data_IF_131112670713
#
_entry.id   IF_131112670713
#
_cell.length_a   1.000
_cell.length_b   1.000
_cell.length_c   1.000
_cell.angle_alpha   90.00
_cell.angle_beta   90.00
_cell.angle_gamma   90.00
#
_symmetry.space_group_name_H-M   'P 1'
#
loop_
_entity.id
_entity.type
_entity.pdbx_description
1 polymer ?
#
# COMPACT_ATOMS: atom_id res chain seq x y z
N UNK A 1 6.64 -30.15 -3.78
CA UNK A 1 7.25 -28.53 -3.31
C UNK A 1 6.31 -27.59 -3.82
N UNK A 2 6.49 -27.02 -2.39
CA UNK A 2 5.75 -25.59 -2.30
C UNK A 2 6.41 -24.33 -3.28
N UNK A 3 6.17 -24.37 -4.41
CA UNK A 3 6.82 -23.20 -5.33
C UNK A 3 6.02 -22.34 -4.16
N UNK A 4 7.35 -21.62 -3.87
CA UNK A 4 7.15 -20.25 -2.77
C UNK A 4 6.99 -19.17 -3.75
N UNK A 5 6.33 -18.51 -4.08
CA UNK A 5 5.50 -17.41 -4.87
C UNK A 5 6.60 -16.06 -4.35
N UNK A 6 8.33 -16.23 -5.27
CA UNK A 6 9.18 -15.98 -4.52
C UNK A 6 9.65 -14.68 -4.36
N UNK A 7 8.88 -13.49 -5.57
CA UNK A 7 9.19 -12.05 -5.81
C UNK A 7 8.46 -11.10 -4.51
N UNK A 8 7.69 -11.85 -4.21
CA UNK A 8 6.97 -10.78 -2.65
C UNK A 8 7.81 -11.04 -1.51
N UNK A 9 8.02 -12.63 -1.13
CA UNK A 9 9.22 -12.84 -0.29
C UNK A 9 9.99 -11.81 -0.29
N UNK A 10 10.86 -12.12 -1.26
CA UNK A 10 12.15 -11.66 -1.99
C UNK A 10 12.30 -10.18 -1.53
N UNK A 11 11.08 -9.35 -1.98
CA UNK A 11 11.06 -7.93 -2.04
C UNK A 11 10.68 -7.60 -0.05
N UNK A 12 10.25 -8.16 0.37
CA UNK A 12 9.95 -8.06 1.88
C UNK A 12 11.12 -8.45 2.67
N UNK A 13 11.95 -9.33 2.45
CA UNK A 13 13.26 -9.52 2.90
C UNK A 13 14.29 -8.33 2.52
N UNK A 14 14.50 -8.07 1.12
CA UNK A 14 15.44 -7.06 0.97
C UNK A 14 15.27 -5.92 1.44
N UNK A 15 14.27 -5.54 1.37
CA UNK A 15 13.72 -4.16 1.90
C UNK A 15 13.38 -4.14 3.44
N UNK A 16 12.86 -5.08 4.12
CA UNK A 16 12.76 -4.97 5.48
C UNK A 16 14.08 -5.44 6.38
N UNK A 17 15.00 -6.05 5.58
CA UNK A 17 16.73 -6.06 6.41
C UNK A 17 17.22 -4.72 6.32
N UNK A 18 17.35 -4.09 4.78
CA UNK A 18 17.78 -2.78 5.14
C UNK A 18 16.66 -1.88 6.06
N UNK A 19 15.53 -1.47 5.57
CA UNK A 19 14.94 -0.68 6.84
C UNK A 19 14.93 -1.19 8.26
N UNK A 20 15.25 -2.13 8.97
CA UNK A 20 15.43 -2.75 9.86
C UNK A 20 17.18 -2.23 10.25
N UNK A 21 18.20 -2.90 9.49
CA UNK A 21 19.60 -2.31 9.44
C UNK A 21 19.50 -0.70 9.76
N UNK A 22 18.97 -0.01 8.92
CA UNK A 22 19.88 1.27 9.26
C UNK A 22 19.38 1.95 10.48
N UNK A 23 18.28 2.14 11.04
CA UNK A 23 18.11 2.25 12.32
C UNK A 23 19.75 2.27 13.37
N UNK A 24 19.55 0.39 13.43
CA UNK A 24 20.72 -0.10 14.04
C UNK A 24 21.80 0.51 13.92
N UNK A 25 22.37 0.44 13.09
CA UNK A 25 23.73 0.79 12.51
C UNK A 25 23.72 2.11 12.63
N UNK A 26 22.77 3.17 12.77
CA UNK A 26 23.15 4.85 13.19
C UNK A 26 22.88 4.33 14.79
N UNK A 27 22.41 3.86 15.44
CA UNK A 27 22.97 3.46 17.43
C UNK A 27 24.27 3.04 17.63
N UNK A 28 24.08 1.88 16.90
CA UNK A 28 25.96 1.39 16.21
C UNK A 28 27.22 2.53 16.22
N UNK A 29 26.52 3.26 15.66
CA UNK A 29 27.31 4.58 14.99
C UNK A 29 27.22 5.81 15.69
N UNK A 30 26.73 5.35 17.02
CA UNK A 30 26.36 6.50 17.87
C UNK A 30 26.00 7.79 17.37
N UNK A 31 24.91 7.92 16.18
CA UNK A 31 24.57 8.84 15.71
C UNK A 31 25.04 9.45 14.65
N UNK A 32 26.43 8.88 14.39
CA UNK A 32 27.30 10.01 13.86
C UNK A 32 27.31 9.40 12.47
N UNK A 33 26.28 8.52 11.21
CA UNK A 33 25.88 8.34 9.98
C UNK A 33 26.12 9.60 9.41
N UNK A 34 26.19 9.78 8.47
CA UNK A 34 25.47 10.83 7.26
C UNK A 34 24.41 10.57 6.65
N UNK A 35 23.45 11.21 6.13
CA UNK A 35 22.11 11.50 5.40
C UNK A 35 22.57 10.41 4.10
N UNK A 36 23.74 11.21 3.31
CA UNK A 36 24.40 10.15 2.62
C UNK A 36 24.26 8.63 2.22
N UNK A 37 24.93 8.54 3.40
CA UNK A 37 25.15 6.47 4.03
C UNK A 37 23.98 6.13 3.95
N UNK A 38 23.25 6.35 4.85
CA UNK A 38 21.74 6.00 5.27
C UNK A 38 20.86 5.99 3.51
N UNK A 39 20.83 7.00 3.02
CA UNK A 39 20.54 7.24 1.41
C UNK A 39 20.70 6.24 0.95
N UNK A 40 22.25 5.87 0.42
CA UNK A 40 22.43 4.71 -0.21
C UNK A 40 22.26 3.64 -0.15
N UNK A 41 22.26 3.16 1.18
CA UNK A 41 21.78 1.66 1.71
C UNK A 41 20.48 1.76 1.43
N UNK A 42 19.26 2.49 1.49
CA UNK A 42 17.73 2.69 0.72
C UNK A 42 17.63 3.19 -0.25
N UNK A 43 18.63 3.33 -1.18
CA UNK A 43 18.58 3.12 -2.57
C UNK A 43 19.00 1.88 -3.03
N UNK A 44 19.99 1.99 -2.66
CA UNK A 44 20.73 0.22 -3.13
C UNK A 44 19.71 -0.88 -2.84
N UNK A 45 19.01 -0.50 -1.54
CA UNK A 45 17.84 -1.89 -1.41
C UNK A 45 16.73 -1.89 -2.68
N UNK A 46 16.41 -0.18 -2.77
CA UNK A 46 15.01 -0.13 -3.84
C UNK A 46 15.35 -0.66 -5.06
N UNK A 47 16.89 -0.49 -5.92
CA UNK A 47 17.29 -0.87 -6.69
C UNK A 47 17.49 -2.07 -7.03
N UNK A 48 18.11 -3.18 -5.40
CA UNK A 48 17.94 -4.77 -5.64
C UNK A 48 16.95 -5.23 -6.17
N UNK A 49 15.29 -4.73 -5.19
CA UNK A 49 14.42 -4.86 -5.28
C UNK A 49 13.73 -5.03 -6.59
N UNK A 50 13.91 -3.59 -7.44
CA UNK A 50 13.36 -3.07 -8.74
C UNK A 50 14.16 -4.12 -9.72
N UNK A 51 15.71 -4.07 -9.81
CA UNK A 51 16.01 -5.39 -10.68
C UNK A 51 15.36 -6.65 -10.47
N UNK A 52 14.99 -7.37 -9.08
CA UNK A 52 14.59 -8.14 -9.19
C UNK A 52 13.34 -8.75 -9.58
N UNK A 53 12.16 -7.82 -9.70
CA UNK A 53 10.54 -7.76 -10.07
C UNK A 53 11.15 -7.44 -11.58
N UNK A 54 12.24 -6.56 -12.06
CA UNK A 54 12.29 -6.49 -13.82
C UNK A 54 12.64 -7.54 -13.94
N UNK A 55 13.76 -8.43 -13.72
CA UNK A 55 13.91 -10.01 -13.76
C UNK A 55 12.72 -10.91 -13.71
N UNK A 56 12.47 -10.97 -12.94
CA UNK A 56 11.10 -12.07 -13.23
C UNK A 56 10.24 -11.70 -13.61
N UNK A 57 9.40 -10.32 -13.94
CA UNK A 57 8.57 -10.14 -15.03
C UNK A 57 9.22 -10.61 -16.76
N UNK A 58 10.14 -10.71 -16.55
CA UNK A 58 10.51 -11.15 -18.19
C UNK A 58 11.41 -12.11 -18.03
N UNK A 59 11.30 -13.04 -16.92
CA UNK A 59 11.66 -14.59 -17.27
C UNK A 59 9.94 -14.85 -17.38
N UNK A 60 10.18 -15.92 -18.28
CA UNK A 60 8.56 -16.33 -18.79
C UNK A 60 7.80 -16.92 -17.83
N UNK A 61 8.41 -16.92 -16.16
CA UNK A 61 7.86 -17.71 -15.22
C UNK A 61 6.75 -16.97 -14.22
N UNK A 62 5.99 -15.66 -14.58
CA UNK A 62 5.01 -14.98 -14.09
C UNK A 62 3.63 -15.41 -14.89
N UNK A 63 3.08 -16.08 -14.03
CA UNK A 63 1.70 -16.34 -14.16
C UNK A 63 1.15 -14.95 -14.85
N UNK A 64 0.11 -15.34 -15.65
CA UNK A 64 -0.89 -14.13 -16.18
C UNK A 64 -1.78 -14.04 -14.91
N UNK A 65 -2.49 -12.70 -14.34
CA UNK A 65 -3.24 -12.30 -13.32
C UNK A 65 -3.80 -14.18 -13.24
N UNK A 66 -3.16 -14.27 -11.40
CA UNK A 66 -3.73 -15.69 -11.05
C UNK A 66 -4.40 -14.34 -9.77
N UNK A 67 -5.97 -14.75 -9.89
CA UNK A 67 -6.70 -14.11 -8.84
C UNK A 67 -7.46 -15.10 -7.85
N UNK A 68 -7.00 -15.97 -8.48
CA UNK A 68 -7.56 -18.02 -8.02
C UNK A 68 -6.63 -18.50 -7.46
N UNK A 69 -5.58 -17.90 -6.74
CA UNK A 69 -4.67 -18.38 -6.28
C UNK A 69 -5.48 -19.24 -4.71
N UNK A 70 -4.73 -20.19 -4.13
CA UNK A 70 -5.23 -20.97 -2.95
C UNK A 70 -3.59 -19.94 -1.77
N UNK A 71 -2.74 -19.32 -2.40
CA UNK A 71 -2.04 -18.71 -1.91
C UNK A 71 -2.31 -17.07 -1.42
N UNK A 72 -1.59 -16.84 -0.19
CA UNK A 72 -1.91 -15.23 -0.09
C UNK A 72 -1.12 -14.45 -0.14
N UNK A 73 -0.06 -14.41 -1.30
CA UNK A 73 0.48 -13.85 -1.91
C UNK A 73 0.52 -14.59 -3.89
N UNK A 74 0.60 -13.59 -4.14
CA UNK A 74 0.33 -14.64 -6.12
C UNK A 74 1.86 -14.00 -6.68
N UNK A 75 2.68 -14.50 -7.07
CA UNK A 75 3.70 -14.20 -8.37
C UNK A 75 2.94 -13.84 -9.41
N UNK A 76 2.08 -12.46 -9.86
CA UNK A 76 1.60 -12.50 -10.93
C UNK A 76 1.74 -11.15 -11.71
N UNK A 77 1.49 -11.21 -13.06
CA UNK A 77 2.18 -9.78 -14.05
C UNK A 77 1.28 -8.38 -13.33
N UNK A 78 0.32 -8.58 -12.67
CA UNK A 78 -0.52 -7.48 -12.34
C UNK A 78 0.17 -6.54 -10.74
N UNK A 79 0.52 -8.12 -10.08
CA UNK A 79 1.29 -7.41 -8.99
C UNK A 79 2.70 -7.02 -9.56
N UNK A 80 3.51 -7.44 -10.51
CA UNK A 80 4.52 -6.65 -10.91
C UNK A 80 4.73 -5.36 -11.20
N UNK A 81 3.19 -5.61 -12.24
CA UNK A 81 2.81 -4.10 -12.83
C UNK A 81 3.22 -2.73 -11.82
N UNK A 82 2.35 -3.05 -10.49
CA UNK A 82 2.05 -2.02 -9.65
C UNK A 82 3.78 -2.16 -9.05
N UNK A 83 4.01 -3.27 -8.38
CA UNK A 83 5.37 -3.36 -7.66
C UNK A 83 6.48 -2.85 -8.31
N UNK A 84 6.48 -2.54 -9.80
CA UNK A 84 8.03 -1.36 -10.66
C UNK A 84 7.34 -0.16 -10.45
N UNK A 85 5.98 0.15 -11.00
CA UNK A 85 5.33 1.51 -10.43
C UNK A 85 5.75 2.33 -9.20
N UNK A 86 5.78 1.45 -8.11
CA UNK A 86 5.29 1.76 -6.74
C UNK A 86 6.95 1.66 -6.09
N UNK A 87 8.09 1.17 -6.38
CA UNK A 87 9.28 0.55 -6.28
C UNK A 87 9.81 2.30 -7.23
N UNK A 88 9.83 2.34 -8.50
CA UNK A 88 10.09 3.82 -9.17
C UNK A 88 9.61 4.75 -7.99
N UNK A 89 8.50 5.21 -7.80
CA UNK A 89 8.32 6.21 -7.10
C UNK A 89 9.10 5.76 -5.10
N UNK A 90 9.00 5.39 -5.00
CA UNK A 90 10.47 4.97 -3.61
C UNK A 90 11.81 5.17 -4.14
N UNK A 91 12.05 5.21 -4.73
CA UNK A 91 13.64 5.42 -5.60
C UNK A 91 13.54 6.93 -5.38
N UNK A 92 12.64 7.38 -6.23
CA UNK A 92 12.33 9.20 -6.48
C UNK A 92 12.16 9.53 -5.42
N UNK A 93 11.58 9.35 -4.41
CA UNK A 93 11.55 9.68 -2.94
C UNK A 93 12.74 9.57 -2.27
N UNK A 94 13.29 8.58 -2.25
CA UNK A 94 14.53 8.56 -1.33
C UNK A 94 15.59 9.58 -1.70
N UNK A 95 15.87 9.44 -3.44
CA UNK A 95 16.95 10.40 -4.13
C UNK A 95 16.10 12.15 -3.58
N UNK A 96 15.28 12.71 -3.95
CA UNK A 96 14.54 13.57 -3.39
C UNK A 96 15.17 14.38 -1.94
N UNK A 97 14.92 13.03 -1.16
CA UNK A 97 15.14 13.26 -0.03
C UNK A 97 16.75 12.89 0.44
N UNK A 98 17.51 13.04 -0.21
CA UNK A 98 18.67 12.91 0.12
C UNK A 98 19.41 14.62 0.95
N UNK A 99 19.23 15.64 -0.69
CA UNK A 99 19.04 16.75 -0.37
C UNK A 99 18.06 17.52 1.06
N UNK A 100 16.85 17.01 1.45
CA UNK A 100 15.92 17.39 1.70
C UNK A 100 16.12 16.69 3.29
N UNK A 101 16.73 15.71 3.80
CA UNK A 101 17.41 15.32 4.80
C UNK A 101 18.95 15.55 5.68
N UNK A 102 19.24 16.40 4.48
CA UNK A 102 21.26 16.86 4.73
C UNK A 102 21.41 17.88 6.19
N UNK A 103 20.36 18.39 6.05
CA UNK A 103 20.56 19.57 7.72
C UNK A 103 19.91 19.00 8.67
N UNK A 104 19.37 17.82 8.85
CA UNK A 104 17.79 17.61 9.39
C UNK A 104 18.55 16.14 10.31
N UNK A 105 18.13 16.55 11.37
CA UNK A 105 18.18 14.92 12.80
C UNK A 105 17.49 13.85 11.83
N UNK A 106 17.75 12.69 12.70
CA UNK A 106 16.62 11.26 12.23
C UNK A 106 16.71 10.86 10.89
N UNK A 107 18.15 11.28 9.98
CA UNK A 107 17.88 10.73 8.34
C UNK A 107 17.76 9.32 8.67
N UNK A 108 18.25 8.24 9.43
CA UNK A 108 18.31 7.10 9.37
C UNK A 108 16.82 6.65 9.80
N UNK A 109 16.02 6.90 10.21
CA UNK A 109 14.47 6.99 10.87
C UNK A 109 13.92 6.93 9.79
N UNK A 110 14.31 8.11 8.71
CA UNK A 110 13.28 8.71 7.90
C UNK A 110 13.31 8.02 6.54
N UNK A 111 14.83 7.22 6.35
CA UNK A 111 15.06 6.33 5.31
C UNK A 111 14.33 4.54 5.22
N UNK A 112 14.30 4.31 6.73
CA UNK A 112 13.70 3.03 7.38
C UNK A 112 12.21 3.30 7.13
N UNK A 113 11.81 4.26 7.35
CA UNK A 113 10.46 4.49 7.22
C UNK A 113 9.84 4.76 6.23
N UNK A 114 10.40 5.10 4.58
CA UNK A 114 10.55 5.47 3.43
C UNK A 114 10.28 3.40 2.98
N UNK A 115 11.57 2.45 3.48
CA UNK A 115 11.71 1.32 3.01
C UNK A 115 10.62 0.88 3.64
N UNK A 116 10.01 0.69 4.71
CA UNK A 116 8.41 -0.22 5.25
C UNK A 116 7.69 0.40 4.56
N UNK A 117 7.17 1.23 4.56
CA UNK A 117 5.77 1.74 3.45
C UNK A 117 6.37 1.02 1.89
N UNK A 118 7.17 0.94 1.82
CA UNK A 118 7.75 0.74 0.47
C UNK A 118 7.26 -0.81 0.20
N UNK A 119 7.45 -1.97 1.20
CA UNK A 119 7.11 -3.24 1.60
C UNK A 119 5.95 -3.17 1.75
N UNK A 120 5.05 -2.37 2.54
CA UNK A 120 3.24 -2.36 2.37
C UNK A 120 2.56 -2.25 0.94
N UNK A 121 3.22 -1.04 0.50
CA UNK A 121 3.05 -0.43 -1.01
C UNK A 121 3.27 -2.24 -1.94
N UNK A 122 4.45 -2.63 -2.03
CA UNK A 122 4.86 -3.39 -2.96
C UNK A 122 4.20 -5.23 -2.17
N UNK A 123 3.67 -5.41 -1.35
CA UNK A 123 2.39 -6.49 -1.01
C UNK A 123 1.56 -6.46 -1.38
N UNK A 124 0.71 -5.10 -0.78
CA UNK A 124 -0.40 -4.75 -1.41
C UNK A 124 -0.41 -5.69 -2.83
N UNK A 125 -0.23 -5.07 -3.92
CA UNK A 125 0.27 -5.41 -5.48
C UNK A 125 -0.15 -7.27 -5.34
N UNK A 126 0.62 -7.52 -4.60
CA UNK A 126 0.57 -9.08 -5.01
C UNK A 126 -0.13 -10.13 -3.63
N UNK A 127 -1.38 -9.05 -3.17
CA UNK A 127 -2.18 -10.00 -2.27
C UNK A 127 -3.29 -10.56 -2.40
N UNK A 128 -3.57 -11.98 -2.82
CA UNK A 128 -4.77 -12.30 -2.96
C UNK A 128 -5.65 -12.54 -1.88
N UNK A 129 -5.41 -12.71 -0.91
CA UNK A 129 -6.61 -12.48 0.55
C UNK A 129 -6.59 -10.94 1.22
N UNK A 130 -7.75 -11.02 1.74
CA UNK A 130 -8.07 -9.78 2.22
C UNK A 130 -7.51 -9.42 3.34
N UNK A 131 -6.80 -10.36 4.41
CA UNK A 131 -6.40 -10.08 5.84
C UNK A 131 -4.56 -9.66 5.41
N UNK A 132 -4.48 -10.71 4.25
CA UNK A 132 -2.78 -10.22 4.01
C UNK A 132 -2.86 -8.48 3.41
N UNK A 133 -4.25 -8.24 2.51
CA UNK A 133 -4.15 -7.20 2.20
C UNK A 133 -4.62 -5.79 2.50
N UNK A 134 -5.05 -6.04 4.00
CA UNK A 134 -5.57 -5.25 5.19
C UNK A 134 -3.61 -4.88 6.10
N UNK A 135 -3.25 -6.71 5.94
CA UNK A 135 -1.76 -5.89 7.08
C UNK A 135 -0.62 -5.19 6.28
N UNK A 136 -0.76 -5.10 4.89
CA UNK A 136 -0.19 -4.47 3.81
C UNK A 136 -0.51 -3.14 3.97
N UNK A 137 -1.37 -3.03 3.79
CA UNK A 137 -1.94 -1.69 3.89
C UNK A 137 -1.94 -0.88 5.26
N UNK A 138 -2.12 -1.29 6.52
CA UNK A 138 -1.59 -0.86 7.78
C UNK A 138 0.27 -0.59 7.77
N UNK A 139 1.13 -1.61 7.03
CA UNK A 139 2.33 -1.81 7.03
C UNK A 139 3.06 -0.32 5.81
N UNK A 140 2.02 -0.13 5.18
CA UNK A 140 2.25 1.15 4.03
C UNK A 140 2.03 2.45 4.80
N UNK A 141 0.90 2.14 5.64
CA UNK A 141 -0.09 3.59 6.29
C UNK A 141 1.02 3.74 7.76
N UNK A 142 1.01 3.09 8.82
CA UNK A 142 1.76 3.77 9.82
C UNK A 142 3.23 4.03 9.43
N UNK A 143 4.10 3.73 8.43
CA UNK A 143 5.03 4.44 8.41
C UNK A 143 4.63 6.32 7.62
N UNK A 144 3.99 5.87 6.93
CA UNK A 144 3.88 7.65 6.16
C UNK A 144 3.45 8.21 7.18
N UNK A 145 2.22 7.97 8.34
CA UNK A 145 1.87 8.46 9.49
C UNK A 145 3.05 9.64 9.99
N UNK A 146 4.11 8.88 10.39
CA UNK A 146 4.96 9.36 11.37
C UNK A 146 5.48 9.81 10.33
N UNK A 147 5.95 9.68 8.92
CA UNK A 147 7.02 10.51 7.66
C UNK A 147 5.84 12.24 7.50
N UNK A 148 4.70 11.95 7.29
CA UNK A 148 3.77 13.53 7.44
C UNK A 148 4.29 14.37 8.32
N UNK A 149 4.48 13.71 9.66
CA UNK A 149 4.56 14.60 10.70
C UNK A 149 6.14 14.77 11.50
N UNK A 150 7.13 14.22 10.58
CA UNK A 150 8.62 14.15 10.32
C UNK A 150 8.92 15.30 11.12
N UNK A 151 9.17 16.55 10.93
CA UNK A 151 8.81 17.47 11.59
C UNK A 151 8.09 18.17 12.36
N UNK A 152 8.66 17.56 13.80
CA UNK A 152 7.62 17.44 14.62
C UNK A 152 8.01 19.03 15.19
N UNK A 153 8.98 19.77 14.95
CA UNK A 153 8.69 21.28 15.12
C UNK A 153 8.26 22.03 14.68
N UNK A 154 7.52 21.66 13.51
CA UNK A 154 6.31 22.69 12.66
C UNK A 154 5.08 22.12 12.99
N UNK A 155 3.77 23.20 13.56
CA UNK A 155 2.70 23.14 13.92
C UNK A 155 1.66 22.53 13.10
N UNK A 156 2.56 23.17 11.73
CA UNK A 156 1.34 22.52 10.64
C UNK A 156 1.83 20.77 9.89
N UNK A 157 3.00 20.80 9.99
CA UNK A 157 3.21 19.13 9.81
C UNK A 157 2.38 18.26 11.37
N UNK A 158 2.72 18.49 12.26
CA UNK A 158 1.82 18.17 13.59
C UNK A 158 0.58 17.81 13.58
N UNK A 159 -0.60 19.14 12.84
CA UNK A 159 -1.57 18.66 12.52
C UNK A 159 -2.09 17.91 11.00
N UNK A 160 -0.93 18.14 9.97
CA UNK A 160 -0.91 16.88 9.02
C UNK A 160 -1.03 15.71 9.10
N UNK A 161 -0.04 15.04 10.49
CA UNK A 161 -0.26 14.39 10.93
C UNK A 161 -1.22 13.47 11.50
N UNK A 162 -1.55 14.32 12.27
CA UNK A 162 -2.76 14.03 13.14
C UNK A 162 -4.41 13.72 12.40
N UNK A 163 -4.19 14.54 11.13
CA UNK A 163 -5.50 14.15 10.63
C UNK A 163 -5.10 13.29 9.71
N UNK A 164 -4.17 12.95 9.26
CA UNK A 164 -3.96 11.92 8.22
C UNK A 164 -4.00 10.58 8.79
N UNK A 165 -3.15 10.70 10.53
CA UNK A 165 -3.87 9.29 10.82
C UNK A 165 -5.14 8.88 11.13
N UNK A 166 -6.05 10.26 12.17
CA UNK A 166 -7.79 9.77 12.51
C UNK A 166 -8.06 9.31 11.28
N UNK A 167 -8.00 10.19 10.05
CA UNK A 167 -8.59 9.41 8.98
C UNK A 167 -8.33 8.55 8.64
N UNK A 168 -6.90 7.86 8.49
CA UNK A 168 -6.80 6.77 8.03
C UNK A 168 -7.39 5.44 9.08
N UNK A 169 -6.74 5.74 10.37
CA UNK A 169 -7.64 4.83 10.95
C UNK A 169 -9.15 4.58 11.02
N UNK A 170 -9.80 5.35 10.39
CA UNK A 170 -11.20 5.40 10.49
C UNK A 170 -11.59 4.49 8.78
N UNK A 171 -10.62 4.83 7.98
CA UNK A 171 -10.30 4.25 6.62
C UNK A 171 -10.28 2.30 6.70
N UNK A 172 -9.31 2.38 8.00
CA UNK A 172 -8.73 0.66 8.32
C UNK A 172 -10.07 0.23 9.03
N UNK A 173 -10.51 0.78 9.89
CA UNK A 173 -11.89 0.63 10.62
C UNK A 173 -13.01 0.20 9.32
N UNK A 174 -13.21 1.11 8.61
CA UNK A 174 -14.04 0.14 7.50
C UNK A 174 -13.93 -0.66 6.61
N UNK A 175 -12.66 -0.58 6.21
CA UNK A 175 -12.12 -2.09 5.26
C UNK A 175 -11.82 -3.34 6.38
N UNK A 176 -12.01 -3.14 7.46
CA UNK A 176 -11.91 -4.27 8.39
C UNK A 176 -13.09 -5.03 8.52
N UNK A 177 -13.86 -3.77 8.87
CA UNK A 177 -15.60 -4.05 8.88
C UNK A 177 -16.13 -4.75 7.46
N UNK A 178 -15.56 -4.24 6.35
CA UNK A 178 -15.91 -4.90 5.21
C UNK A 178 -15.47 -6.36 4.85
N UNK A 179 -14.49 -6.47 5.36
CA UNK A 179 -13.57 -7.65 5.20
C UNK A 179 -14.57 -8.73 6.16
N UNK A 180 -15.07 -8.10 7.82
CA UNK A 180 -15.55 -9.24 8.58
C UNK A 180 -16.94 -9.62 7.60
N UNK A 181 -17.78 -8.97 7.36
CA UNK A 181 -19.15 -8.61 6.43
C UNK A 181 -19.20 -10.05 4.85
N UNK A 182 -18.00 -9.60 4.51
CA UNK A 182 -17.25 -10.78 3.15
C UNK A 182 -17.08 -12.39 3.95
N UNK A 183 -16.61 -12.16 5.11
CA UNK A 183 -15.72 -13.76 5.38
C UNK A 183 -17.20 -14.30 6.14
N UNK A 184 -18.17 -13.15 6.73
CA UNK A 184 -19.33 -13.68 7.54
C UNK A 184 -20.69 -14.12 6.56
N UNK A 185 -20.53 -14.09 4.84
CA UNK A 185 -21.38 -14.70 3.71
C UNK A 185 -20.51 -15.33 3.45
N UNK A 186 -19.05 -15.92 3.09
CA UNK A 186 -18.25 -16.68 2.06
C UNK A 186 -17.82 -17.72 3.14
N UNK A 187 -17.44 -17.30 4.34
CA UNK A 187 -16.41 -18.50 5.03
C UNK A 187 -14.83 -18.21 4.70
N UNK A 188 -14.55 -17.17 4.09
CA UNK A 188 -13.53 -17.17 2.78
C UNK A 188 -12.57 -15.54 3.23
N UNK A 189 -11.38 -15.55 3.58
CA UNK A 189 -10.57 -14.21 3.17
C UNK A 189 -9.84 -14.45 1.95
N UNK A 190 -9.57 -15.47 1.62
CA UNK A 190 -9.09 -15.69 -0.47
C UNK A 190 -10.41 -15.03 -0.88
N UNK A 191 -9.65 -13.76 -2.10
CA UNK A 191 -10.15 -12.74 -2.74
C UNK A 191 -11.20 -13.32 -3.61
N UNK A 192 -10.07 -14.84 -4.41
CA UNK A 192 -11.06 -15.24 -5.27
C UNK A 192 -12.43 -16.60 -4.93
N UNK A 193 -12.38 -16.96 -3.56
CA UNK A 193 -13.42 -17.35 -3.03
C UNK A 193 -14.41 -16.25 -2.61
N UNK A 194 -13.91 -15.40 -1.98
CA UNK A 194 -14.79 -14.26 -1.49
C UNK A 194 -16.06 -13.80 -3.10
N UNK A 195 -15.09 -13.47 -4.37
CA UNK A 195 -15.94 -13.23 -5.61
C UNK A 195 -17.07 -14.17 -5.68
N UNK A 196 -16.47 -15.97 -5.83
CA UNK A 196 -17.29 -16.79 -6.51
C UNK A 196 -18.66 -16.57 -5.36
N UNK A 197 -17.94 -16.49 -4.04
CA UNK A 197 -19.46 -16.22 -2.83
C UNK A 197 -20.43 -15.49 -3.39
N UNK A 198 -20.07 -14.50 -3.57
CA UNK A 198 -20.42 -13.13 -4.40
C UNK A 198 -21.17 -13.51 -5.22
N UNK A 199 -20.89 -14.25 -6.84
CA UNK A 199 -21.35 -14.67 -7.68
C UNK A 199 -22.79 -15.80 -6.90
N UNK A 200 -22.58 -16.12 -6.17
CA UNK A 200 -23.87 -17.39 -5.76
C UNK A 200 -24.43 -17.06 -4.38
N UNK A 201 -24.82 -15.58 -4.21
CA UNK A 201 -25.62 -14.81 -3.61
C UNK A 201 -26.94 -15.05 -3.72
N UNK A 202 -27.86 -15.79 -2.28
CA UNK A 202 -29.40 -15.57 -2.37
C UNK A 202 -29.61 -14.09 -2.36
N UNK A 203 -31.01 -13.87 -2.90
CA UNK A 203 -31.19 -12.31 -2.87
C UNK A 203 -31.41 -11.72 -1.13
N UNK A 204 -32.03 -13.00 -0.34
CA UNK A 204 -32.00 -12.46 1.30
C UNK A 204 -30.55 -11.61 1.55
N UNK A 205 -29.43 -12.46 0.69
CA UNK A 205 -28.05 -11.80 1.29
C UNK A 205 -27.36 -10.94 0.45
N UNK A 206 -27.81 -10.63 -0.54
CA UNK A 206 -27.51 -9.30 -1.79
C UNK A 206 -27.49 -8.19 -1.02
N UNK A 207 -27.98 -7.69 0.29
CA UNK A 207 -27.85 -6.00 0.60
C UNK A 207 -26.35 -6.12 1.68
N UNK A 208 -26.26 -7.39 2.45
CA UNK A 208 -25.03 -7.55 2.86
C UNK A 208 -23.91 -7.45 1.98
N UNK A 209 -23.77 -8.23 0.50
CA UNK A 209 -22.79 -8.32 -0.43
C UNK A 209 -22.28 -6.74 -1.16
N UNK A 210 -23.22 -6.20 -1.16
CA UNK A 210 -23.60 -4.72 -1.54
C UNK A 210 -22.82 -3.64 -0.13
N UNK A 211 -23.02 -3.75 1.00
CA UNK A 211 -22.37 -3.27 1.93
C UNK A 211 -21.13 -3.24 2.34
N UNK A 212 -20.53 -4.80 1.68
CA UNK A 212 -19.36 -5.06 2.21
C UNK A 212 -18.22 -4.19 1.17
N UNK A 213 -18.87 -4.56 -0.09
CA UNK A 213 -18.66 -3.28 -1.37
C UNK A 213 -18.51 -2.06 -1.53
N UNK A 214 -19.41 -1.46 -0.44
CA UNK A 214 -19.75 -0.24 -0.11
C UNK A 214 -18.54 0.40 0.46
N UNK A 215 -18.08 -0.92 1.69
CA UNK A 215 -17.41 -0.90 2.63
C UNK A 215 -15.78 -0.40 2.00
N UNK A 216 -15.81 -1.21 0.74
CA UNK A 216 -14.05 -1.37 0.19
C UNK A 216 -14.43 -0.21 -0.46
N UNK A 217 -15.04 0.30 -1.17
CA UNK A 217 -15.23 1.18 -2.18
C UNK A 217 -14.83 2.71 -0.86
N UNK A 218 -15.46 3.15 0.43
CA UNK A 218 -15.01 3.81 1.46
C UNK A 218 -13.93 3.73 1.45
N UNK A 219 -13.39 3.06 1.92
CA UNK A 219 -11.62 2.59 2.75
C UNK A 219 -10.93 2.50 1.43
N UNK A 220 -10.82 2.07 0.40
CA UNK A 220 -9.92 2.30 -0.16
C UNK A 220 -9.70 3.81 -0.80
N UNK A 221 -11.37 4.40 -0.94
CA UNK A 221 -11.49 5.74 -1.54
C UNK A 221 -10.79 6.36 -0.93
N UNK A 222 -10.69 6.20 0.36
CA UNK A 222 -9.78 7.45 1.11
C UNK A 222 -8.75 7.57 1.22
N UNK A 223 -8.04 6.35 0.50
CA UNK A 223 -5.96 6.94 0.28
C UNK A 223 -5.83 6.88 -1.24
N UNK A 224 -7.32 6.24 -1.85
CA UNK A 224 -7.12 7.34 -3.05
C UNK A 224 -7.68 8.83 -3.72
N UNK A 225 -8.09 9.60 -2.63
CA UNK A 225 -8.60 10.58 -2.41
C UNK A 225 -9.72 10.84 -3.53
N UNK A 226 -10.85 9.76 -3.34
CA UNK A 226 -12.23 9.80 -4.03
C UNK A 226 -12.96 10.84 -3.10
N UNK A 227 -13.61 11.35 -3.96
CA UNK A 227 -14.79 12.11 -3.22
C UNK A 227 -16.10 11.68 -2.60
N UNK A 228 -16.50 11.41 -1.59
CA UNK A 228 -16.16 12.48 -0.36
C UNK A 228 -15.10 12.15 0.53
N UNK A 229 -13.80 11.22 0.26
CA UNK A 229 -13.27 10.64 1.44
C UNK A 229 -11.84 11.39 1.28
N UNK A 230 -11.52 12.48 0.50
CA UNK A 230 -10.18 13.41 0.14
C UNK A 230 -10.12 14.34 1.06
N UNK A 231 -10.81 14.66 1.88
CA UNK A 231 -11.12 15.80 3.00
C UNK A 231 -9.56 15.97 3.84
N UNK A 232 -8.65 15.06 3.91
CA UNK A 232 -7.50 14.67 4.42
C UNK A 232 -6.38 15.10 3.82
N UNK A 233 -6.66 15.12 2.35
CA UNK A 233 -5.44 15.75 0.95
C UNK A 233 -4.93 16.94 1.50
N UNK A 234 -5.62 18.18 1.22
CA UNK A 234 -5.14 19.55 1.20
C UNK A 234 -4.21 19.89 2.37
N UNK A 235 -4.38 19.03 3.71
CA UNK A 235 -3.79 19.51 4.63
C UNK A 235 -2.59 18.74 4.98
N UNK A 236 -2.82 17.51 4.79
CA UNK A 236 -1.85 16.48 4.42
C UNK A 236 -0.36 17.02 3.60
N UNK A 237 -1.19 16.69 2.57
CA UNK A 237 0.19 17.47 1.51
C UNK A 237 0.85 18.74 1.66
N UNK A 238 0.07 19.76 2.45
CA UNK A 238 0.51 21.37 2.56
C UNK A 238 1.58 20.84 3.84
N UNK A 239 1.30 20.04 5.30
CA UNK A 239 2.40 19.96 6.09
C UNK A 239 3.48 18.76 6.60
N UNK A 240 2.97 17.53 4.97
CA UNK A 240 4.33 16.93 5.03
C UNK A 240 5.55 16.98 3.84
N UNK A 241 6.55 16.44 4.60
CA UNK A 241 7.92 17.49 3.81
C UNK A 241 7.44 16.80 2.63
N UNK A 242 8.02 17.69 1.57
CA UNK A 242 7.54 17.85 0.09
C UNK A 242 7.85 16.23 -0.63
N UNK A 243 9.06 15.90 -0.31
CA UNK A 243 9.25 14.62 -0.41
C UNK A 243 8.21 13.50 -0.61
N UNK A 244 7.97 13.32 0.91
CA UNK A 244 6.61 12.51 1.55
C UNK A 244 5.24 12.73 0.80
N UNK A 245 5.11 14.16 0.20
CA UNK A 245 3.87 14.51 -0.24
C UNK A 245 3.81 13.10 -1.48
N UNK A 246 4.84 13.57 -2.25
CA UNK A 246 5.28 12.93 -3.71
C UNK A 246 5.28 11.74 -3.54
N UNK A 247 5.82 10.70 -2.22
CA UNK A 247 5.37 9.52 -1.99
C UNK A 247 4.07 9.28 -1.78
N UNK A 248 3.29 10.23 -1.14
CA UNK A 248 1.60 9.66 -0.83
C UNK A 248 0.94 10.09 -1.76
N UNK A 249 1.60 11.11 -2.64
CA UNK A 249 0.33 11.37 -4.05
C UNK A 249 0.79 10.65 -5.11
N UNK A 250 1.89 9.92 -5.06
CA UNK A 250 2.42 8.90 -6.70
C UNK A 250 2.59 7.57 -5.60
N UNK A 251 2.61 7.22 -4.61
CA UNK A 251 3.10 5.76 -4.21
C UNK A 251 1.98 5.08 -3.41
N UNK A 252 1.81 5.54 -2.77
CA UNK A 252 0.54 5.32 -1.71
C UNK A 252 -1.31 5.53 -2.84
N UNK A 253 -1.11 6.20 -3.34
CA UNK A 253 -2.62 6.49 -4.52
C UNK A 253 -2.53 5.14 -5.22
N UNK A 254 -1.28 5.15 -5.68
CA UNK A 254 -1.37 3.42 -6.50
C UNK A 254 -1.74 2.60 -6.13
N UNK A 255 -1.06 2.50 -5.05
CA UNK A 255 -1.31 1.12 -3.94
C UNK A 255 -2.85 1.07 -3.51
N UNK A 256 -3.57 1.54 -3.52
CA UNK A 256 -5.07 1.92 -2.80
C UNK A 256 -5.44 1.78 -4.15
N UNK A 257 -5.21 2.10 -5.56
CA UNK A 257 -5.43 1.67 -6.92
C UNK A 257 -5.60 0.01 -7.21
N UNK A 258 -4.45 -0.35 -7.06
CA UNK A 258 -4.41 -1.98 -7.02
C UNK A 258 -4.79 -2.14 -6.08
N UNK A 259 -5.09 -2.32 -4.77
CA UNK A 259 -6.17 -3.00 -3.95
C UNK A 259 -7.84 -2.64 -4.18
N UNK A 260 -8.33 -1.81 -5.13
CA UNK A 260 -9.47 -1.62 -5.18
C UNK A 260 -9.51 -2.22 -6.47
N UNK A 261 -8.78 -2.23 -7.50
CA UNK A 261 -8.42 -3.26 -8.68
C UNK A 261 -8.75 -4.36 -8.36
N UNK A 262 -8.09 -4.87 -7.28
CA UNK A 262 -8.00 -6.68 -6.77
C UNK A 262 -9.39 -6.63 -6.09
N UNK A 263 -10.27 -5.90 -5.82
CA UNK A 263 -10.85 -6.38 -4.57
C UNK A 263 -12.54 -5.88 -5.25
N UNK A 264 -12.52 -4.22 -5.66
CA UNK A 264 -14.06 -4.25 -6.03
C UNK A 264 -14.33 -4.13 -7.70
N UNK A 265 -13.21 -4.30 -8.29
CA UNK A 265 -13.85 -4.93 -9.61
C UNK A 265 -14.33 -6.48 -9.98
N UNK A 266 -13.48 -7.20 -9.01
CA UNK A 266 -13.70 -8.27 -9.38
C UNK A 266 -15.19 -8.76 -8.71
N UNK A 267 -15.23 -7.86 -7.10
CA UNK A 267 -16.38 -8.40 -6.49
C UNK A 267 -17.87 -7.98 -7.33
N UNK A 268 -17.61 -6.70 -8.52
CA UNK A 268 -19.23 -6.32 -8.98
C UNK A 268 -18.95 -6.60 -10.31
N UNK A 269 -18.06 -7.10 -10.88
CA UNK A 269 -18.19 -8.85 -12.15
C UNK A 269 -18.98 -9.68 -11.31
N UNK A 270 -18.63 -10.50 -10.18
CA UNK A 270 -19.19 -11.41 -9.82
C UNK A 270 -21.12 -11.45 -9.32
N UNK A 271 -21.31 -10.24 -8.66
CA UNK A 271 -22.32 -9.73 -8.89
C UNK A 271 -23.49 -9.07 -9.84
N UNK A 272 -22.74 -9.16 -10.89
CA UNK A 272 -23.64 -8.67 -12.17
C UNK A 272 -24.26 -7.21 -12.07
N UNK A 273 -22.94 -6.61 -11.20
CA UNK A 273 -23.86 -4.98 -11.08
C UNK A 273 -23.08 -3.92 -12.08
N UNK A 274 -24.07 -3.10 -12.45
CA UNK A 274 -23.22 -2.30 -13.65
C UNK A 274 -22.75 -0.67 -12.53
N UNK A 275 -21.72 -0.87 -12.25
CA UNK A 275 -20.95 0.24 -11.43
C UNK A 275 -20.47 1.24 -12.39
N UNK A 276 -20.51 1.09 -14.23
CA UNK A 276 -20.40 2.27 -14.62
C UNK A 276 -20.57 3.33 -14.15
N UNK A 277 -22.05 3.54 -13.95
CA UNK A 277 -22.68 4.90 -13.57
C UNK A 277 -21.53 5.47 -12.27
N UNK A 278 -22.08 4.74 -10.92
CA UNK A 278 -21.88 5.25 -10.03
C UNK A 278 -20.58 5.65 -9.68
N UNK A 279 -19.19 4.64 -10.17
CA UNK A 279 -17.50 4.69 -10.41
C UNK A 279 -17.61 6.10 -11.78
N UNK A 280 -18.39 6.06 -12.33
CA UNK A 280 -18.46 7.38 -13.32
C UNK A 280 -18.69 9.06 -12.50
N UNK A 281 -19.63 8.32 -11.58
CA UNK A 281 -20.06 9.87 -10.58
C UNK A 281 -19.03 10.13 -9.97
N UNK A 282 -18.39 9.43 -9.33
CA UNK A 282 -17.14 9.32 -8.21
C UNK A 282 -15.86 10.08 -9.45
N UNK A 283 -15.41 9.54 -10.41
CA UNK A 283 -14.88 10.19 -11.00
C UNK A 283 -14.31 11.31 -11.55
N UNK A 284 -15.95 11.55 -11.51
CA UNK A 284 -16.64 13.74 -12.12
C UNK A 284 -16.47 14.01 -10.95
N UNK A 285 -16.31 13.66 -9.73
CA UNK A 285 -16.60 14.41 -8.45
C UNK A 285 -15.25 14.93 -7.93
#
# INVERSE_FOLDING_TARGET
MIELNSTPIVLMIILGVAGMLIPVINVARKEKGSTSFYGAIAFGALILSMGFVVYQFYSESIAPAAIFSADVLVDDAFGSFFAIAMLIVSIMTVVGSLNYMRKKSNSAMYFSLILLSSIGMVLIAYSTDLVMLFVAWELMSIPTYILAGFNKKNPISNEAAIKYFLFGAMSSAIIIYGISIAYGITGSTNIGEVIQGFATLDADMLPLGLLAIGMFIAGFGFKMGLVPFHMWLPDTYEGAPPTITALLAAGTKKAGFAAALRVIIMGTVALNLDWTLALGIIAVM
#
